data_IF_620084546109
#
_entry.id   IF_620084546109
#
_cell.length_a   1.000
_cell.length_b   1.000
_cell.length_c   1.000
_cell.angle_alpha   90.00
_cell.angle_beta   90.00
_cell.angle_gamma   90.00
#
_symmetry.space_group_name_H-M   'P 1'
#
loop_
_entity.id
_entity.type
_entity.pdbx_description
1 polymer ?
#
# COMPACT_ATOMS: atom_id res chain seq x y z
N UNK A 1 -4.44 -6.12 0.19
CA UNK A 1 -5.02 -5.22 -0.61
C UNK A 1 -6.55 -5.68 -1.12
N UNK A 2 -7.45 -4.66 -1.35
CA UNK A 2 -9.32 -4.83 -1.82
C UNK A 2 -9.30 -5.19 -3.08
N UNK A 3 -10.16 -6.39 -3.18
CA UNK A 3 -10.22 -7.13 -4.51
C UNK A 3 -10.45 -6.18 -5.37
N UNK A 4 -10.95 -4.62 -5.39
CA UNK A 4 -11.56 -4.01 -6.49
C UNK A 4 -10.15 -3.26 -6.95
N UNK A 5 -9.29 -2.96 -6.78
CA UNK A 5 -8.14 -2.63 -6.92
C UNK A 5 -7.13 -3.64 -8.02
N UNK A 6 -7.19 -4.69 -8.15
CA UNK A 6 -6.52 -5.55 -8.81
C UNK A 6 -7.78 -5.43 -9.91
N UNK A 7 -8.91 -5.25 -10.13
CA UNK A 7 -9.57 -4.82 -11.33
C UNK A 7 -9.73 -3.59 -12.01
N UNK A 8 -9.42 -2.94 -10.79
CA UNK A 8 -9.29 -1.74 -11.59
C UNK A 8 -7.41 -1.34 -12.13
N UNK A 9 -6.35 -2.02 -11.43
CA UNK A 9 -5.40 -2.19 -12.30
C UNK A 9 -5.28 -2.99 -13.46
N UNK A 10 -5.96 -4.29 -13.71
CA UNK A 10 -6.49 -4.83 -14.65
C UNK A 10 -6.63 -4.06 -16.41
N UNK A 11 -8.05 -3.24 -15.70
CA UNK A 11 -8.67 -2.25 -16.86
C UNK A 11 -7.19 -1.05 -17.07
N UNK A 12 -6.45 -0.58 -16.28
CA UNK A 12 -5.60 0.45 -16.41
C UNK A 12 -4.34 -0.06 -17.42
N UNK A 13 -3.83 -1.21 -16.80
CA UNK A 13 -2.26 -1.76 -16.87
C UNK A 13 -2.74 -3.27 -17.99
N UNK A 14 -3.96 -2.88 -19.33
CA UNK A 14 -4.06 -4.34 -19.97
C UNK A 14 -3.03 -4.68 -20.58
N UNK A 15 -2.19 -4.11 -20.78
CA UNK A 15 -0.97 -4.55 -21.52
C UNK A 15 0.44 -5.28 -20.68
N UNK A 16 0.42 -4.77 -19.53
CA UNK A 16 1.37 -5.38 -18.46
C UNK A 16 0.45 -7.15 -17.98
N UNK A 17 -0.71 -6.23 -17.29
CA UNK A 17 -1.62 -7.28 -16.44
C UNK A 17 -2.59 -8.11 -17.36
N UNK A 18 -2.07 -9.19 -18.16
CA UNK A 18 -3.09 -10.14 -18.40
C UNK A 18 -3.16 -11.20 -17.40
N UNK A 19 -4.56 -11.59 -17.29
CA UNK A 19 -5.34 -12.35 -16.65
C UNK A 19 -5.28 -13.48 -18.09
N UNK A 20 -4.81 -14.61 -17.35
CA UNK A 20 -4.56 -16.20 -17.63
C UNK A 20 -6.69 -16.47 -17.22
N UNK A 21 -7.49 -16.58 -18.02
CA UNK A 21 -8.52 -17.21 -18.33
C UNK A 21 -8.66 -18.42 -17.66
N UNK A 22 -8.77 -19.20 -16.69
CA UNK A 22 -9.22 -20.13 -16.01
C UNK A 22 -10.71 -20.75 -16.70
N UNK A 23 -10.92 -22.09 -17.02
CA UNK A 23 -12.21 -22.46 -17.77
C UNK A 23 -12.69 -22.18 -17.24
N UNK A 24 -12.97 -22.03 -15.63
CA UNK A 24 -13.97 -21.71 -14.38
C UNK A 24 -14.59 -20.17 -14.41
N UNK A 25 -13.99 -19.18 -15.52
CA UNK A 25 -14.14 -18.05 -15.71
C UNK A 25 -13.35 -17.00 -14.40
N UNK A 26 -12.58 -18.32 -13.55
CA UNK A 26 -11.65 -16.97 -12.39
C UNK A 26 -10.69 -16.19 -13.40
N UNK A 27 -10.08 -15.04 -12.44
CA UNK A 27 -8.86 -14.27 -13.17
C UNK A 27 -7.46 -15.22 -12.47
N UNK A 28 -7.15 -15.88 -13.18
CA UNK A 28 -5.53 -16.85 -12.57
C UNK A 28 -4.54 -15.33 -12.91
N UNK A 29 -3.79 -14.76 -12.08
CA UNK A 29 -2.96 -14.22 -12.11
C UNK A 29 -1.50 -15.42 -11.44
N UNK A 30 -0.40 -14.76 -13.21
CA UNK A 30 1.28 -15.51 -12.88
C UNK A 30 1.56 -15.23 -11.90
N UNK A 31 2.67 -15.42 -11.42
CA UNK A 31 3.99 -15.00 -10.38
C UNK A 31 4.37 -13.51 -11.02
N UNK A 32 4.84 -13.54 -12.37
CA UNK A 32 5.16 -12.57 -12.94
C UNK A 32 3.59 -11.39 -12.96
N UNK A 33 2.81 -11.89 -13.10
CA UNK A 33 1.42 -10.74 -12.90
C UNK A 33 1.45 -10.26 -10.91
N UNK A 34 2.38 -11.44 -10.35
CA UNK A 34 2.00 -10.88 -9.23
C UNK A 34 3.52 -9.92 -8.83
N UNK A 35 4.78 -9.77 -9.57
CA UNK A 35 5.71 -9.24 -9.21
C UNK A 35 5.30 -7.91 -10.32
N UNK A 36 4.64 -7.62 -11.49
CA UNK A 36 4.07 -6.49 -12.14
C UNK A 36 3.27 -6.04 -10.54
N UNK A 37 2.60 -6.47 -10.09
CA UNK A 37 1.61 -5.43 -8.99
C UNK A 37 2.05 -4.66 -8.03
N UNK A 38 3.37 -5.68 -7.31
CA UNK A 38 3.82 -5.58 -6.73
C UNK A 38 5.15 -3.99 -7.25
N UNK A 39 5.63 -4.08 -8.14
CA UNK A 39 5.80 -2.69 -8.58
C UNK A 39 5.22 -1.43 -8.67
N UNK A 40 3.79 -1.71 -9.27
CA UNK A 40 2.91 -0.51 -9.75
C UNK A 40 2.56 -0.03 -8.44
N UNK A 41 2.46 -1.18 -7.18
CA UNK A 41 2.37 -0.69 -6.11
C UNK A 41 3.19 0.26 -5.33
N UNK A 42 4.38 -0.22 -5.53
CA UNK A 42 5.76 0.66 -5.39
C UNK A 42 5.06 2.02 -5.48
N UNK A 43 5.30 2.35 -7.17
CA UNK A 43 5.27 3.48 -8.28
C UNK A 43 4.39 4.53 -7.94
N UNK A 44 2.77 3.75 -7.28
CA UNK A 44 1.56 4.58 -6.77
C UNK A 44 1.89 5.10 -5.50
N UNK A 45 2.42 4.09 -4.22
CA UNK A 45 2.32 4.68 -3.13
C UNK A 45 3.40 4.94 -2.47
N UNK A 46 5.21 4.71 -2.96
CA UNK A 46 6.24 5.25 -2.18
C UNK A 46 6.60 6.23 -3.31
N UNK A 47 6.83 6.20 -4.97
CA UNK A 47 7.19 7.17 -5.43
C UNK A 47 6.21 8.45 -5.54
N UNK A 48 4.61 7.86 -5.43
CA UNK A 48 3.57 8.89 -5.95
C UNK A 48 3.26 8.85 -7.18
N UNK A 49 3.63 8.44 -8.20
CA UNK A 49 3.67 8.94 -9.57
C UNK A 49 1.76 8.56 -9.72
N UNK A 50 1.05 8.98 -10.57
CA UNK A 50 0.09 8.52 -11.37
C UNK A 50 0.08 7.51 -11.92
N UNK A 51 -1.45 6.89 -12.33
CA UNK A 51 -1.34 5.71 -13.32
C UNK A 51 -0.84 5.78 -14.36
N UNK A 52 -0.71 6.45 -15.27
CA UNK A 52 0.13 7.02 -16.28
C UNK A 52 1.95 7.65 -16.22
N UNK A 53 2.42 7.43 -15.22
CA UNK A 53 3.85 7.76 -14.58
C UNK A 53 3.94 6.12 -14.57
N UNK A 54 3.26 5.65 -13.83
CA UNK A 54 3.16 4.39 -13.47
C UNK A 54 3.65 3.10 -14.61
N UNK A 55 2.82 3.38 -15.52
CA UNK A 55 3.05 2.95 -17.10
C UNK A 55 3.93 2.98 -17.92
N UNK A 56 4.31 4.70 -17.56
CA UNK A 56 5.36 4.58 -18.55
C UNK A 56 6.86 4.12 -17.84
N UNK A 57 7.14 4.29 -16.11
CA UNK A 57 7.66 3.61 -15.70
C UNK A 57 8.23 2.22 -15.77
N UNK A 58 6.83 1.09 -15.86
CA UNK A 58 6.80 0.33 -16.04
C UNK A 58 7.40 -0.67 -17.49
N UNK A 59 6.75 -0.17 -18.34
CA UNK A 59 7.17 0.10 -19.48
C UNK A 59 8.68 -0.28 -20.12
N UNK A 60 9.51 0.94 -19.09
CA UNK A 60 10.71 1.41 -19.47
C UNK A 60 11.92 0.35 -18.51
N UNK A 61 10.98 -0.33 -17.40
CA UNK A 61 11.52 -1.19 -16.60
C UNK A 61 11.70 -2.56 -16.80
N UNK A 62 10.32 -2.44 -17.88
CA UNK A 62 10.41 -4.38 -18.80
C UNK A 62 11.23 -4.32 -20.14
N UNK A 63 12.06 -3.24 -20.40
CA UNK A 63 13.10 -3.45 -21.49
C UNK A 63 12.26 -3.64 -22.37
N UNK A 64 11.40 -2.80 -22.99
CA UNK A 64 11.16 -2.96 -24.56
C UNK A 64 11.71 -1.72 -24.96
N UNK A 65 12.90 -1.16 -25.58
CA UNK A 65 13.93 -0.59 -25.90
C UNK A 65 12.74 0.04 -27.48
N UNK A 66 12.05 1.00 -27.20
CA UNK A 66 11.18 2.12 -28.28
C UNK A 66 11.66 3.33 -28.16
N UNK A 67 12.83 3.80 -28.42
CA UNK A 67 13.49 5.22 -28.08
C UNK A 67 12.56 6.11 -28.66
N UNK A 68 11.63 7.28 -28.30
CA UNK A 68 10.83 8.05 -28.50
C UNK A 68 11.03 9.05 -27.56
N UNK A 69 12.40 10.33 -27.41
CA UNK A 69 12.14 11.54 -27.12
C UNK A 69 10.48 12.29 -26.53
N UNK A 70 10.42 12.21 -25.78
CA UNK A 70 8.82 12.83 -25.05
C UNK A 70 9.21 12.94 -23.78
N UNK A 71 9.92 14.22 -23.70
CA UNK A 71 9.12 14.88 -22.08
C UNK A 71 7.58 15.40 -22.24
N UNK A 72 6.99 15.24 -21.28
CA UNK A 72 5.84 15.74 -20.92
C UNK A 72 5.85 16.37 -19.36
N UNK A 73 5.94 17.97 -20.13
CA UNK A 73 5.98 19.05 -19.26
C UNK A 73 4.79 18.59 -17.62
N UNK A 74 4.94 18.77 -16.72
CA UNK A 74 4.29 18.87 -15.63
C UNK A 74 2.98 19.88 -15.82
N UNK A 75 1.96 19.03 -16.53
CA UNK A 75 0.73 19.73 -16.34
C UNK A 75 0.18 19.41 -15.01
N UNK A 76 -0.56 20.47 -13.60
CA UNK A 76 -0.83 20.18 -12.90
C UNK A 76 -2.55 19.60 -12.86
N UNK A 77 -2.80 18.57 -11.80
CA UNK A 77 -4.60 18.51 -11.80
C UNK A 77 -4.39 17.27 -10.68
N UNK A 78 -5.20 17.71 -9.62
CA UNK A 78 -5.26 18.25 -8.10
C UNK A 78 -5.04 16.36 -7.31
N UNK A 79 -3.97 16.28 -6.64
CA UNK A 79 -4.32 15.11 -4.92
C UNK A 79 -5.73 15.61 -4.74
N UNK A 80 -6.68 14.23 -4.52
CA UNK A 80 -6.81 14.03 -3.19
C UNK A 80 -6.20 13.92 -2.03
N UNK A 81 -5.85 15.20 -1.62
CA UNK A 81 -5.81 15.56 0.02
C UNK A 81 -6.08 14.07 0.55
N UNK A 82 -5.39 13.66 1.68
CA UNK A 82 -4.79 13.60 3.00
C UNK A 82 -5.83 13.30 3.93
N UNK A 83 -6.15 12.33 4.91
CA UNK A 83 -4.77 13.05 5.98
C UNK A 83 -3.92 12.18 6.66
N UNK A 84 -2.88 12.71 6.85
CA UNK A 84 -2.40 13.15 8.09
C UNK A 84 -0.91 11.82 8.44
N UNK A 85 -0.16 11.90 9.16
CA UNK A 85 1.42 13.41 9.40
C UNK A 85 2.31 12.59 9.26
N UNK A 86 2.89 13.51 8.49
CA UNK A 86 4.48 13.65 9.67
C UNK A 86 5.29 12.91 9.56
N UNK A 87 6.83 12.97 8.70
CA UNK A 87 7.69 14.57 8.70
C UNK A 87 9.23 13.30 8.62
N UNK A 88 9.65 13.79 7.62
CA UNK A 88 11.36 14.22 7.55
C UNK A 88 12.19 13.12 7.93
N UNK A 89 12.62 12.50 6.72
CA UNK A 89 14.14 13.19 5.67
C UNK A 89 15.01 13.25 6.79
N UNK A 90 15.72 11.87 6.21
CA UNK A 90 17.20 11.88 5.84
C UNK A 90 18.51 13.20 6.04
N UNK A 91 19.31 12.41 6.24
CA UNK A 91 20.94 13.48 5.86
C UNK A 91 21.58 13.98 6.87
N UNK A 92 22.89 13.37 7.13
CA UNK A 92 24.42 13.40 7.46
C UNK A 92 25.45 14.00 8.19
N UNK A 93 26.43 13.41 8.12
CA UNK A 93 27.84 14.45 8.29
C UNK A 93 28.54 14.10 9.99
N UNK A 94 29.60 13.11 9.63
CA UNK A 94 30.49 13.37 11.11
C UNK A 94 30.52 12.65 11.81
N UNK A 95 31.01 12.14 12.38
CA UNK A 95 32.07 11.53 12.62
C UNK A 95 33.10 12.89 13.78
N UNK A 96 33.22 12.55 15.04
CA UNK A 96 34.46 12.79 15.66
C UNK A 96 34.03 13.25 17.30
N UNK A 97 35.14 12.51 17.90
CA UNK A 97 35.09 12.89 19.64
C UNK A 97 34.07 12.77 20.35
N UNK A 98 33.80 12.47 21.32
CA UNK A 98 34.21 11.83 22.23
C UNK A 98 33.67 12.76 23.56
N UNK A 99 33.45 11.63 25.06
CA UNK A 99 33.15 12.33 26.26
C UNK A 99 31.93 12.67 26.48
N UNK A 100 31.03 12.04 27.17
CA UNK A 100 30.32 11.95 28.50
C UNK A 100 28.94 12.55 28.87
N UNK A 101 27.99 11.84 29.35
CA UNK A 101 27.28 11.56 29.99
C UNK A 101 25.58 12.51 30.20
N UNK A 102 25.04 12.46 30.34
CA UNK A 102 23.96 11.50 31.72
C UNK A 102 22.55 12.07 30.48
N UNK A 103 21.20 10.93 30.88
CA UNK A 103 20.15 10.99 31.58
C UNK A 103 19.06 10.80 29.97
N UNK A 104 17.95 9.83 30.12
CA UNK A 104 16.41 9.65 29.61
C UNK A 104 15.65 8.83 30.05
N UNK A 105 14.74 9.05 30.95
CA UNK A 105 13.97 7.85 31.43
C UNK A 105 12.70 7.78 30.13
N UNK A 106 12.35 6.62 29.61
CA UNK A 106 11.14 6.58 28.96
C UNK A 106 9.95 6.72 29.83
N UNK A 107 9.24 7.24 28.73
CA UNK A 107 7.53 7.97 28.70
C UNK A 107 6.64 6.57 28.90
N UNK A 108 5.95 5.94 29.94
CA UNK A 108 5.52 4.76 29.83
C UNK A 108 4.06 4.94 29.60
N UNK A 109 3.40 6.36 29.72
CA UNK A 109 2.00 6.59 29.97
C UNK A 109 1.36 6.55 28.33
N UNK A 110 2.38 6.91 27.52
CA UNK A 110 2.09 6.53 25.81
C UNK A 110 1.16 4.93 25.61
N UNK A 111 2.45 4.30 26.07
CA UNK A 111 2.47 2.95 25.37
C UNK A 111 1.03 2.05 25.84
N UNK A 112 0.38 2.32 27.41
CA UNK A 112 -0.67 1.85 28.11
C UNK A 112 -2.00 2.13 27.08
N UNK A 113 -2.02 3.49 26.35
CA UNK A 113 -2.89 4.38 25.85
C UNK A 113 -3.46 3.06 24.76
N UNK A 114 -2.53 3.33 23.82
CA UNK A 114 -2.54 2.30 22.57
C UNK A 114 -2.71 1.07 22.60
N UNK A 115 -2.16 0.44 23.78
CA UNK A 115 -2.91 -1.11 24.34
C UNK A 115 -4.15 -1.22 24.81
N UNK A 116 -5.04 -0.29 25.42
CA UNK A 116 -6.27 -0.47 25.86
C UNK A 116 -6.93 -0.04 24.44
N UNK A 117 -6.41 1.38 24.15
CA UNK A 117 -7.42 0.35 22.54
C UNK A 117 -7.16 0.03 21.40
N UNK A 118 -6.36 -1.00 21.19
CA UNK A 118 -6.38 -2.13 20.59
C UNK A 118 -7.20 -3.15 21.49
N UNK A 119 -7.45 -3.30 22.47
CA UNK A 119 -8.14 -4.62 23.02
C UNK A 119 -9.30 -4.12 23.62
N UNK A 120 -9.89 -2.76 23.43
CA UNK A 120 -11.35 -2.51 23.14
C UNK A 120 -11.84 -2.64 21.64
N UNK A 121 -10.99 -2.51 20.46
CA UNK A 121 -11.38 -2.34 19.24
C UNK A 121 -11.36 -4.32 18.99
N UNK A 122 -10.16 -4.96 19.88
CA UNK A 122 -10.50 -5.89 19.90
C UNK A 122 -12.02 -7.06 20.10
N UNK A 123 -11.92 -6.51 21.44
CA UNK A 123 -13.29 -6.89 22.19
C UNK A 123 -14.51 -6.54 21.20
N UNK A 124 -14.82 -5.39 21.06
CA UNK A 124 -15.93 -4.92 20.15
C UNK A 124 -15.99 -5.79 18.48
N UNK A 125 -15.54 -6.44 17.72
CA UNK A 125 -14.83 -7.48 17.17
C UNK A 125 -15.48 -8.87 17.36
N UNK A 126 -15.30 -8.91 18.63
CA UNK A 126 -15.53 -10.32 19.52
C UNK A 126 -17.16 -10.46 19.85
N UNK A 127 -17.26 -9.54 20.23
CA UNK A 127 -19.20 -9.15 20.36
C UNK A 127 -19.92 -9.35 19.26
N UNK A 128 -19.21 -7.96 18.24
CA UNK A 128 -19.58 -8.35 16.53
C UNK A 128 -19.90 -10.11 16.79
N UNK A 129 -19.03 -10.30 16.64
CA UNK A 129 -18.91 -12.09 16.30
C UNK A 129 -19.95 -12.91 16.86
N UNK A 130 -20.08 -12.68 18.08
CA UNK A 130 -20.73 -13.52 19.17
C UNK A 130 -22.28 -13.30 18.69
N UNK A 131 -22.71 -11.74 18.34
CA UNK A 131 -23.83 -11.63 17.92
C UNK A 131 -24.33 -11.97 16.84
N UNK A 132 -23.77 -12.25 15.52
CA UNK A 132 -23.69 -12.95 14.54
C UNK A 132 -23.70 -14.68 13.97
N UNK A 133 -23.04 -15.20 15.45
CA UNK A 133 -23.23 -16.47 15.77
C UNK A 133 -24.68 -17.16 16.26
N UNK A 134 -24.57 -16.06 17.72
CA UNK A 134 -26.39 -16.32 17.62
C UNK A 134 -27.29 -16.13 16.71
N UNK A 135 -27.30 -15.30 15.83
CA UNK A 135 -28.21 -14.81 14.97
C UNK A 135 -28.41 -16.01 13.51
N UNK A 136 -27.14 -16.45 13.81
CA UNK A 136 -27.03 -17.69 12.89
C UNK A 136 -27.62 -18.93 13.46
N UNK A 137 -27.29 -19.41 14.46
CA UNK A 137 -27.93 -20.65 15.34
C UNK A 137 -29.26 -20.80 15.26
N UNK A 138 -30.18 -19.23 15.66
CA UNK A 138 -31.66 -18.83 15.12
C UNK A 138 -32.06 -19.00 13.98
N UNK A 139 -31.42 -19.13 13.14
CA UNK A 139 -31.94 -19.53 11.65
C UNK A 139 -32.02 -20.77 11.50
N UNK A 140 -30.70 -21.16 12.05
CA UNK A 140 -30.51 -22.88 11.70
C UNK A 140 -31.22 -23.87 12.00
N UNK A 141 -32.18 -23.57 13.08
CA UNK A 141 -32.98 -24.59 14.05
C UNK A 141 -33.85 -25.01 12.89
#
# INVERSE_FOLDING_TARGET
>A
MKPFVLRFWESEFKDVLVPIRTPAGQRAYSEQNVDTVREIKRLLYDEGLTIEGAKKRLSQAQGRVVHGNVVPSPVVGPAPASPTDSRIACTSVAAAAESGRPGLAPNIEAATQAETLRNALRNALRDVRSELLSIRDLLGG
#
